data_IF_827366130466
#
_entry.id   IF_827366130466
#
_cell.length_a   1.000
_cell.length_b   1.000
_cell.length_c   1.000
_cell.angle_alpha   90.00
_cell.angle_beta   90.00
_cell.angle_gamma   90.00
#
_symmetry.space_group_name_H-M   'P 1'
#
loop_
_entity.id
_entity.type
_entity.pdbx_description
1 polymer ?
#
# COMPACT_ATOMS: atom_id res chain seq x y z
N UNK A 1 78.12 3.69 15.27
CA UNK A 1 77.86 3.03 14.41
C UNK A 1 76.70 2.89 13.33
N UNK A 2 76.21 3.93 13.43
CA UNK A 2 75.93 4.20 11.61
C UNK A 2 74.74 3.54 11.14
N UNK A 3 73.90 3.95 10.33
CA UNK A 3 73.70 5.96 10.17
C UNK A 3 72.29 5.76 9.04
N UNK A 4 72.08 6.82 8.95
CA UNK A 4 71.10 7.63 7.90
C UNK A 4 70.41 7.30 7.24
N UNK A 5 69.18 7.99 7.69
CA UNK A 5 68.73 9.71 7.09
C UNK A 5 69.22 9.69 5.46
N UNK A 6 67.91 9.84 4.48
CA UNK A 6 67.97 11.17 3.37
C UNK A 6 66.38 11.58 3.37
N UNK A 7 66.68 13.43 2.92
CA UNK A 7 66.15 13.87 2.53
C UNK A 7 65.76 14.31 0.72
N UNK A 8 64.56 14.53 0.42
CA UNK A 8 64.58 15.75 -0.65
C UNK A 8 63.52 16.24 -0.93
N UNK A 9 63.71 17.79 -0.81
CA UNK A 9 62.46 18.68 -1.15
C UNK A 9 62.15 18.26 -2.83
N UNK A 10 61.03 19.49 -3.30
CA UNK A 10 61.09 19.91 -4.40
C UNK A 10 59.78 20.56 -4.85
N UNK A 11 60.20 22.14 -5.02
CA UNK A 11 59.09 22.88 -5.11
C UNK A 11 58.81 23.21 -6.54
N UNK A 12 57.54 23.40 -6.92
CA UNK A 12 57.31 24.29 -8.26
C UNK A 12 55.24 24.21 -8.24
N UNK A 13 54.51 25.17 -8.57
CA UNK A 13 54.50 26.22 -9.24
C UNK A 13 52.84 26.88 -8.70
N UNK A 14 53.44 28.06 -8.76
CA UNK A 14 52.03 29.44 -8.82
C UNK A 14 51.08 29.20 -10.14
N UNK A 15 50.28 29.31 -9.84
CA UNK A 15 49.06 30.55 -10.49
C UNK A 15 48.26 30.78 -9.94
N UNK A 16 47.52 32.06 -9.55
CA UNK A 16 46.37 32.73 -8.37
C UNK A 16 45.65 32.79 -9.97
N UNK A 17 44.69 32.85 -10.32
CA UNK A 17 43.53 34.30 -10.82
C UNK A 17 42.33 33.97 -10.55
N UNK A 18 41.27 34.54 -9.87
CA UNK A 18 40.45 34.05 -9.54
C UNK A 18 39.09 35.40 -9.04
N UNK A 19 38.76 36.10 -10.00
CA UNK A 19 37.93 37.32 -9.80
C UNK A 19 37.02 37.21 -8.06
N UNK A 20 36.44 38.26 -7.87
CA UNK A 20 35.44 39.41 -7.34
C UNK A 20 34.30 38.59 -7.78
N UNK A 21 32.84 38.36 -6.93
CA UNK A 21 32.16 37.59 -7.34
C UNK A 21 30.59 38.16 -6.38
N UNK A 22 30.05 39.41 -6.34
CA UNK A 22 29.15 39.85 -5.52
C UNK A 22 27.80 39.07 -4.88
N UNK A 23 27.52 39.20 -3.67
CA UNK A 23 27.04 38.49 -2.62
C UNK A 23 25.65 39.00 -3.35
N UNK A 24 24.98 37.76 -4.22
CA UNK A 24 23.92 37.53 -4.30
C UNK A 24 23.00 36.85 -3.52
N UNK A 25 21.49 37.11 -2.73
CA UNK A 25 20.51 36.57 -1.71
C UNK A 25 20.53 34.90 -2.83
N UNK A 26 20.14 33.78 -2.38
CA UNK A 26 19.26 32.49 -3.32
C UNK A 26 18.15 33.05 -2.89
N UNK A 27 17.36 32.79 -3.91
CA UNK A 27 15.61 33.19 -4.38
C UNK A 27 15.41 31.71 -3.43
N UNK A 28 14.55 32.08 -2.61
CA UNK A 28 13.27 31.17 -1.71
C UNK A 28 13.16 29.95 -2.70
N UNK A 29 13.07 28.47 -2.23
CA UNK A 29 12.77 27.68 -2.82
C UNK A 29 11.34 27.69 -3.11
N UNK A 30 10.38 27.47 -4.52
CA UNK A 30 9.09 26.98 -4.66
C UNK A 30 8.38 25.89 -4.06
N UNK A 31 7.43 26.02 -3.49
CA UNK A 31 6.38 24.44 -3.03
C UNK A 31 6.67 23.76 -4.08
N UNK A 32 7.53 22.62 -3.44
CA UNK A 32 7.52 21.56 -3.94
C UNK A 32 5.98 20.34 -4.34
N UNK A 33 5.83 20.39 -5.79
CA UNK A 33 4.94 19.63 -6.42
C UNK A 33 5.25 18.40 -6.09
N UNK A 34 3.74 17.61 -5.63
CA UNK A 34 4.30 16.51 -6.04
C UNK A 34 4.75 15.45 -6.46
N UNK A 35 5.73 14.37 -6.51
CA UNK A 35 6.60 13.61 -6.93
C UNK A 35 6.18 12.53 -8.56
N UNK A 36 5.90 13.65 -9.70
CA UNK A 36 5.62 12.56 -11.00
C UNK A 36 6.49 11.28 -10.97
N UNK A 37 5.52 10.19 -10.73
CA UNK A 37 6.49 9.07 -10.92
C UNK A 37 7.11 8.96 -12.35
N UNK A 38 8.24 9.01 -12.17
CA UNK A 38 9.47 8.43 -13.71
C UNK A 38 9.59 6.78 -13.75
N UNK A 39 8.59 6.85 -14.78
CA UNK A 39 8.59 5.46 -15.19
C UNK A 39 10.10 4.84 -16.28
N UNK A 40 10.25 4.41 -15.97
CA UNK A 40 11.79 3.55 -16.63
C UNK A 40 11.08 2.23 -17.64
N UNK A 41 10.81 2.59 -18.58
CA UNK A 41 10.68 1.64 -19.58
C UNK A 41 12.15 0.72 -20.13
N UNK A 42 12.47 -0.06 -19.57
CA UNK A 42 13.31 -0.79 -19.95
C UNK A 42 12.93 -1.66 -22.26
N UNK A 43 12.80 -0.88 -22.66
CA UNK A 43 12.51 -1.18 -24.15
C UNK A 43 13.77 -2.04 -24.40
N UNK A 44 13.55 -3.74 -24.14
CA UNK A 44 14.08 -4.73 -24.66
C UNK A 44 14.03 -4.54 -26.67
N UNK A 45 14.99 -4.39 -27.13
CA UNK A 45 14.95 -4.80 -28.78
C UNK A 45 14.00 -5.74 -28.92
N UNK A 46 13.86 -6.84 -28.23
CA UNK A 46 12.80 -8.05 -27.98
C UNK A 46 11.52 -8.21 -28.16
N UNK A 47 11.11 -6.75 -27.24
CA UNK A 47 9.37 -7.26 -27.46
C UNK A 47 8.73 -7.59 -25.92
N UNK A 48 9.46 -7.58 -25.04
CA UNK A 48 9.17 -8.40 -23.79
C UNK A 48 9.64 -7.42 -23.15
N UNK A 49 9.26 -6.33 -22.05
CA UNK A 49 9.56 -5.27 -21.25
C UNK A 49 9.67 -5.78 -19.52
N UNK A 50 10.51 -5.84 -19.22
CA UNK A 50 10.36 -5.47 -17.56
C UNK A 50 10.18 -4.21 -17.11
N UNK A 51 8.91 -3.96 -16.59
CA UNK A 51 8.92 -2.57 -15.83
C UNK A 51 9.04 -2.07 -14.61
N UNK A 52 10.03 -1.73 -14.08
CA UNK A 52 9.87 -1.86 -12.66
C UNK A 52 9.63 -0.47 -11.94
N UNK A 53 8.45 -0.02 -11.58
CA UNK A 53 8.18 0.88 -10.69
C UNK A 53 9.13 1.27 -9.26
N UNK A 54 9.57 1.97 -9.62
CA UNK A 54 10.65 2.55 -8.35
C UNK A 54 10.29 3.99 -8.01
N UNK A 55 9.42 4.57 -7.12
CA UNK A 55 9.87 6.22 -5.85
C UNK A 55 11.26 6.24 -5.68
N UNK A 56 11.96 7.31 -5.80
CA UNK A 56 13.61 7.52 -5.40
C UNK A 56 13.25 7.52 -3.88
N UNK A 57 13.75 7.03 -3.04
CA UNK A 57 13.92 7.16 -1.87
C UNK A 57 14.89 8.61 -1.49
N UNK A 58 14.33 9.95 -1.35
CA UNK A 58 14.58 10.69 -0.56
C UNK A 58 15.54 10.52 0.14
N UNK A 59 16.57 10.39 1.13
CA UNK A 59 16.83 10.36 2.50
C UNK A 59 16.91 11.87 3.21
N UNK A 60 16.05 11.98 4.20
CA UNK A 60 15.59 12.89 5.11
C UNK A 60 16.21 12.80 5.99
N UNK A 61 17.22 13.08 6.78
CA UNK A 61 17.65 13.13 8.13
C UNK A 61 17.25 13.33 9.20
N UNK A 62 16.94 12.91 10.08
CA UNK A 62 16.32 13.45 10.98
C UNK A 62 16.68 14.63 11.44
N UNK A 63 16.00 16.08 12.69
CA UNK A 63 16.15 17.02 12.90
C UNK A 63 16.92 16.89 14.36
N UNK A 64 17.92 17.42 14.10
CA UNK A 64 19.21 17.50 15.21
C UNK A 64 18.35 18.85 16.24
N UNK A 65 18.40 17.85 17.10
CA UNK A 65 18.25 18.93 18.43
C UNK A 65 18.51 20.33 18.97
N UNK A 66 18.03 21.36 18.70
CA UNK A 66 17.95 22.34 18.56
C UNK A 66 18.30 22.77 20.11
N UNK A 67 19.12 22.95 20.81
CA UNK A 67 19.18 23.09 22.72
C UNK A 67 18.77 25.05 23.21
N UNK A 68 18.21 24.67 23.63
CA UNK A 68 17.06 25.90 24.47
C UNK A 68 18.32 27.27 24.58
N UNK A 69 18.37 28.35 23.93
CA UNK A 69 18.81 29.67 24.34
C UNK A 69 17.64 31.15 24.00
N UNK A 70 17.90 31.57 24.97
CA UNK A 70 16.92 33.01 25.13
C UNK A 70 17.35 34.20 24.56
N UNK A 71 16.09 34.70 23.96
CA UNK A 71 16.49 35.97 23.78
C UNK A 71 14.90 36.71 22.76
N UNK A 72 14.43 37.19 22.93
CA UNK A 72 13.81 38.36 22.53
C UNK A 72 12.37 38.30 21.94
N UNK A 73 11.96 39.63 22.09
CA UNK A 73 10.39 39.78 21.40
C UNK A 73 10.08 40.33 19.96
N UNK A 74 9.11 39.73 19.02
CA UNK A 74 8.88 40.83 17.84
C UNK A 74 8.79 40.00 16.73
N UNK A 75 7.80 39.43 16.14
CA UNK A 75 7.18 39.40 14.98
C UNK A 75 5.60 38.63 14.96
N UNK A 76 4.37 38.90 15.40
CA UNK A 76 3.04 38.42 15.34
C UNK A 76 2.71 38.76 13.42
N UNK A 77 2.96 37.20 13.00
CA UNK A 77 2.62 37.40 11.11
C UNK A 77 1.16 37.07 11.67
N UNK A 78 0.53 37.84 11.56
CA UNK A 78 -0.84 37.82 10.97
C UNK A 78 -1.48 36.84 10.28
N UNK A 79 -1.76 35.99 9.93
CA UNK A 79 -2.33 34.36 8.61
C UNK A 79 -3.43 35.96 7.77
N UNK A 80 -2.97 35.62 7.06
CA UNK A 80 -3.49 36.56 5.90
C UNK A 80 -4.88 35.95 5.56
N UNK A 81 -5.83 36.30 6.40
CA UNK A 81 -7.34 35.61 5.56
C UNK A 81 -7.43 35.33 3.97
N UNK A 82 -7.71 33.97 3.43
CA UNK A 82 -7.52 33.43 2.49
C UNK A 82 -8.73 34.61 1.35
N UNK A 83 -7.86 35.37 0.51
CA UNK A 83 -8.76 36.01 -0.57
C UNK A 83 -9.99 35.61 -1.22
N UNK A 84 -11.04 36.18 -1.02
CA UNK A 84 -12.48 35.48 -1.64
C UNK A 84 -12.07 35.35 -3.34
N UNK A 85 -12.38 33.78 -3.25
CA UNK A 85 -12.55 33.13 -4.83
C UNK A 85 -13.87 34.03 -5.46
N UNK A 86 -13.53 34.60 -6.58
CA UNK A 86 -14.56 35.24 -7.84
C UNK A 86 -14.89 34.54 -8.63
N UNK A 87 -16.28 34.45 -8.75
CA UNK A 87 -16.69 32.90 -9.70
C UNK A 87 -17.38 33.94 -11.00
N UNK A 88 -17.09 33.82 -12.19
CA UNK A 88 -17.30 34.16 -13.33
C UNK A 88 -18.57 33.17 -14.39
N UNK A 89 -19.40 33.74 -14.69
CA UNK A 89 -20.37 33.07 -15.39
C UNK A 89 -19.99 33.57 -17.01
N UNK A 90 -19.46 32.59 -18.01
CA UNK A 90 -19.66 33.01 -19.44
C UNK A 90 -20.79 32.54 -20.43
N UNK A 91 -21.11 32.99 -20.94
CA UNK A 91 -21.94 32.32 -22.15
C UNK A 91 -21.52 32.93 -23.44
N UNK A 92 -20.79 31.43 -24.19
CA UNK A 92 -20.37 31.42 -25.24
C UNK A 92 -21.02 31.29 -26.73
N UNK A 93 -20.67 32.15 -27.69
CA UNK A 93 -21.10 31.90 -29.04
C UNK A 93 -19.83 32.31 -29.68
N UNK A 94 -19.43 31.21 -30.94
CA UNK A 94 -18.45 30.39 -31.53
C UNK A 94 -16.75 31.31 -32.02
N UNK A 95 -17.08 33.34 -31.31
CA UNK A 95 -16.48 34.08 -32.10
C UNK A 95 -16.17 35.25 -30.47
N UNK A 96 -17.35 34.89 -29.68
CA UNK A 96 -16.98 36.16 -28.55
C UNK A 96 -17.87 35.43 -27.04
N UNK A 97 -16.69 35.60 -26.19
CA UNK A 97 -16.95 35.55 -24.24
C UNK A 97 -17.80 36.81 -24.22
N UNK A 98 -18.80 36.52 -23.34
CA UNK A 98 -19.92 37.64 -22.57
C UNK A 98 -19.57 37.41 -21.10
N UNK A 99 -18.91 38.14 -20.39
CA UNK A 99 -19.00 38.56 -19.00
C UNK A 99 -20.44 38.96 -18.49
N UNK A 100 -20.84 37.65 -17.84
CA UNK A 100 -22.41 38.00 -17.44
C UNK A 100 -22.74 38.10 -16.32
N UNK A 101 -21.50 37.72 -15.48
CA UNK A 101 -21.47 38.18 -13.99
C UNK A 101 -20.48 37.71 -13.13
N UNK A 102 -20.28 38.67 -11.81
CA UNK A 102 -19.33 38.45 -11.00
C UNK A 102 -19.83 38.27 -9.87
N UNK A 103 -19.54 36.87 -8.95
CA UNK A 103 -20.16 36.32 -7.68
C UNK A 103 -19.11 35.77 -6.91
N UNK A 104 -19.09 35.99 -5.57
CA UNK A 104 -18.36 35.56 -4.16
C UNK A 104 -18.63 34.28 -4.51
N UNK A 105 -17.68 33.26 -4.93
CA UNK A 105 -17.72 31.71 -4.35
C UNK A 105 -18.13 31.40 -2.77
N UNK A 106 -19.39 30.81 -2.22
CA UNK A 106 -20.35 30.32 -0.80
C UNK A 106 -18.83 29.13 -0.79
N UNK A 107 -17.94 29.18 0.20
CA UNK A 107 -17.22 27.97 0.60
C UNK A 107 -18.05 26.85 0.63
N UNK A 108 -17.90 25.67 0.07
CA UNK A 108 -18.98 24.60 0.39
C UNK A 108 -18.99 24.25 2.13
N UNK A 109 -20.22 24.58 2.88
CA UNK A 109 -20.27 24.39 3.78
C UNK A 109 -20.38 22.82 4.05
N UNK A 110 -18.94 21.88 3.69
CA UNK A 110 -18.65 20.51 3.45
C UNK A 110 -18.50 20.29 5.19
N UNK A 111 -19.32 20.22 6.33
CA UNK A 111 -20.02 19.41 7.43
C UNK A 111 -20.53 18.21 7.22
N UNK A 112 -20.03 17.16 6.32
CA UNK A 112 -20.60 15.81 6.23
C UNK A 112 -20.14 15.52 7.81
N UNK A 113 -20.69 14.32 8.41
CA UNK A 113 -20.83 13.80 9.50
C UNK A 113 -19.58 12.93 9.35
N UNK A 114 -18.39 12.96 10.18
CA UNK A 114 -17.75 11.94 9.99
C UNK A 114 -17.71 10.56 9.30
N UNK A 115 -17.63 9.88 8.38
CA UNK A 115 -17.78 8.60 8.08
C UNK A 115 -16.71 7.55 7.33
N UNK A 116 -17.05 6.52 7.84
CA UNK A 116 -16.03 5.50 7.37
C UNK A 116 -16.32 4.94 5.71
N UNK A 117 -17.64 5.30 5.86
CA UNK A 117 -18.02 5.12 4.07
C UNK A 117 -17.50 6.01 3.10
N UNK A 118 -17.27 7.27 3.72
CA UNK A 118 -16.66 8.68 3.22
C UNK A 118 -15.52 8.43 2.76
N UNK A 119 -14.52 7.98 3.75
CA UNK A 119 -13.29 7.14 3.73
C UNK A 119 -13.05 6.28 2.37
N UNK A 120 -13.92 5.33 2.65
CA UNK A 120 -13.78 4.31 1.71
C UNK A 120 -13.83 4.23 0.04
N UNK A 121 -14.87 5.29 -0.01
CA UNK A 121 -15.21 6.24 -1.33
C UNK A 121 -14.36 7.01 -1.74
N UNK A 122 -13.85 7.77 -0.75
CA UNK A 122 -12.62 8.58 -1.15
C UNK A 122 -11.77 7.92 -2.16
N UNK A 123 -11.09 6.75 -0.93
CA UNK A 123 -9.76 5.69 -1.79
C UNK A 123 -10.38 4.89 -3.01
N UNK A 124 -11.82 4.47 -2.90
CA UNK A 124 -12.26 4.12 -4.25
C UNK A 124 -12.21 4.75 -5.48
N UNK A 125 -12.17 5.89 -5.44
CA UNK A 125 -11.92 7.15 -5.93
C UNK A 125 -10.84 7.52 -6.41
N UNK A 126 -9.69 7.06 -5.97
CA UNK A 126 -8.37 7.08 -6.11
C UNK A 126 -7.64 5.99 -6.94
N UNK A 127 -8.43 4.60 -6.82
CA UNK A 127 -8.11 3.45 -7.13
C UNK A 127 -8.27 3.50 -8.89
N UNK A 128 -7.18 2.58 -9.37
CA UNK A 128 -7.09 2.67 -10.89
C UNK A 128 -6.89 1.19 -11.29
N UNK A 129 -7.20 0.72 -12.43
CA UNK A 129 -6.64 -0.98 -12.75
C UNK A 129 -5.26 -1.03 -12.45
N UNK A 130 -4.64 -0.47 -11.88
CA UNK A 130 -2.86 -0.11 -11.89
C UNK A 130 -2.68 -0.30 -10.66
N UNK A 131 -3.34 0.46 -9.51
CA UNK A 131 -3.10 1.52 -8.65
C UNK A 131 -4.14 2.03 -7.34
N UNK A 132 -4.16 1.56 -6.29
CA UNK A 132 -5.07 1.51 -5.03
C UNK A 132 -5.89 0.33 -5.13
N UNK A 133 -6.27 -0.46 -3.83
CA UNK A 133 -6.87 -1.59 -3.61
C UNK A 133 -8.07 -1.49 -2.48
N UNK A 134 -9.32 -1.37 -2.73
CA UNK A 134 -10.37 -1.13 -1.65
C UNK A 134 -11.00 -2.40 -1.68
N UNK A 135 -11.57 -3.02 -0.30
CA UNK A 135 -12.55 -4.15 -0.11
C UNK A 135 -13.74 -4.02 -1.04
N UNK A 136 -14.54 -4.96 -1.55
CA UNK A 136 -15.46 -4.82 -2.61
C UNK A 136 -16.53 -4.39 -1.53
N UNK A 137 -16.98 -4.47 -0.49
CA UNK A 137 -17.93 -3.98 -0.02
C UNK A 137 -17.87 -3.60 1.73
N UNK A 138 -17.98 -2.31 2.36
CA UNK A 138 -17.81 -1.92 3.47
C UNK A 138 -19.83 -1.21 3.79
N UNK A 139 -20.12 -2.13 4.98
CA UNK A 139 -21.20 -2.21 5.89
C UNK A 139 -21.75 -1.91 7.09
N UNK A 140 -21.77 -0.97 7.39
CA UNK A 140 -21.95 -0.54 9.03
C UNK A 140 -23.30 -0.43 9.20
N UNK A 141 -23.29 -1.58 10.30
CA UNK A 141 -24.75 -2.01 11.41
C UNK A 141 -24.66 -1.31 12.30
N UNK A 142 -25.79 -0.16 12.32
CA UNK A 142 -25.87 0.65 13.47
C UNK A 142 -25.11 1.78 13.67
N UNK A 143 -24.62 2.36 14.85
CA UNK A 143 -24.16 3.23 14.87
C UNK A 143 -22.27 3.81 14.54
N UNK A 144 -21.71 4.22 13.96
CA UNK A 144 -20.57 4.51 13.89
C UNK A 144 -19.61 5.23 14.82
N UNK A 145 -20.32 6.05 15.59
CA UNK A 145 -20.01 6.79 16.70
C UNK A 145 -19.76 6.13 17.86
N UNK A 146 -20.12 5.31 18.33
CA UNK A 146 -19.94 3.82 18.99
C UNK A 146 -18.75 3.19 18.78
N UNK A 147 -19.28 3.37 17.66
CA UNK A 147 -17.55 2.18 17.24
C UNK A 147 -16.89 3.08 17.46
N UNK A 148 -16.15 4.18 17.00
CA UNK A 148 -15.62 5.36 16.90
C UNK A 148 -14.96 6.02 18.48
N UNK A 149 -15.95 5.37 19.18
CA UNK A 149 -15.27 5.81 21.10
C UNK A 149 -15.13 4.43 21.55
N UNK A 150 -15.29 3.25 20.80
CA UNK A 150 -14.50 1.80 21.70
C UNK A 150 -13.10 2.01 21.09
N UNK A 151 -12.94 2.10 19.86
CA UNK A 151 -11.84 2.85 19.38
C UNK A 151 -11.31 3.66 19.77
N UNK A 152 -10.98 4.46 20.16
CA UNK A 152 -10.75 5.91 20.90
C UNK A 152 -10.36 4.86 22.70
N UNK A 153 -11.17 4.18 22.68
CA UNK A 153 -11.26 3.77 24.12
C UNK A 153 -10.34 2.06 24.43
N UNK A 154 -10.02 1.69 23.41
CA UNK A 154 -9.35 0.45 22.73
C UNK A 154 -9.84 -0.41 23.18
N UNK A 155 -11.54 -0.80 22.95
CA UNK A 155 -12.34 -1.41 23.38
C UNK A 155 -12.60 -2.44 21.77
N UNK A 156 -12.12 -1.58 21.05
CA UNK A 156 -12.71 -2.10 19.42
C UNK A 156 -11.61 -3.60 19.16
N UNK A 157 -12.26 -4.27 18.27
CA UNK A 157 -12.00 -5.73 17.83
C UNK A 157 -12.14 -6.07 16.34
N UNK A 158 -11.13 -6.17 15.55
CA UNK A 158 -11.35 -7.12 14.32
C UNK A 158 -10.80 -8.46 14.53
N UNK A 159 -11.81 -9.07 13.34
CA UNK A 159 -11.74 -10.06 13.13
C UNK A 159 -12.49 -10.26 11.85
N UNK A 160 -11.02 -11.21 11.02
CA UNK A 160 -11.20 -11.87 9.86
C UNK A 160 -10.72 -13.59 9.72
N UNK A 161 -11.08 -13.87 8.61
CA UNK A 161 -10.94 -15.28 8.40
C UNK A 161 -11.70 -15.52 6.86
N UNK A 162 -10.70 -16.30 6.12
CA UNK A 162 -10.93 -16.10 4.83
C UNK A 162 -11.63 -17.47 3.83
N UNK A 163 -12.06 -17.47 3.34
CA UNK A 163 -12.47 -18.56 2.06
C UNK A 163 -11.72 -18.63 0.93
N UNK A 164 -11.56 -20.27 0.60
CA UNK A 164 -10.82 -20.32 -0.48
C UNK A 164 -11.31 -21.51 -1.36
N UNK A 165 -11.52 -21.91 -2.57
CA UNK A 165 -12.15 -22.65 -3.26
C UNK A 165 -12.04 -22.63 -4.84
N UNK A 166 -11.72 -23.73 -5.57
CA UNK A 166 -11.65 -23.63 -7.03
C UNK A 166 -10.94 -22.22 -7.26
N UNK A 167 -9.63 -21.73 -7.12
CA UNK A 167 -8.86 -20.86 -6.98
C UNK A 167 -9.61 -19.71 -6.96
N UNK A 168 -10.68 -19.50 -6.09
CA UNK A 168 -11.38 -18.18 -5.95
C UNK A 168 -11.31 -18.27 -3.86
N UNK A 169 -10.47 -16.79 -4.09
CA UNK A 169 -10.39 -16.56 -2.52
C UNK A 169 -11.05 -15.26 -2.69
N UNK A 170 -11.76 -15.85 -1.02
CA UNK A 170 -12.73 -13.78 -0.47
C UNK A 170 -12.30 -14.24 0.96
N UNK A 171 -12.61 -13.24 1.55
CA UNK A 171 -12.35 -12.81 3.03
C UNK A 171 -14.00 -11.65 3.60
N UNK A 172 -14.05 -12.17 4.56
CA UNK A 172 -14.94 -10.93 5.62
C UNK A 172 -14.06 -10.89 7.06
N UNK A 173 -14.29 -9.56 7.14
CA UNK A 173 -13.96 -9.07 8.43
C UNK A 173 -15.25 -8.30 9.29
N UNK A 174 -14.84 -8.49 10.42
CA UNK A 174 -15.74 -8.32 11.35
C UNK A 174 -14.73 -6.59 12.53
N UNK A 175 -15.79 -5.70 12.15
CA UNK A 175 -15.21 -4.83 13.34
C UNK A 175 -16.16 -3.92 14.15
N UNK A 176 -15.71 -4.54 15.51
CA UNK A 176 -16.96 -3.86 17.00
C UNK A 176 -16.50 -4.45 18.03
N UNK A 177 -17.46 -3.46 18.93
CA UNK A 177 -16.67 -3.52 20.46
C UNK A 177 -17.16 -4.98 21.18
N UNK A 178 -16.36 -4.66 21.84
CA UNK A 178 -16.34 -6.24 22.65
C UNK A 178 -17.13 -6.02 23.39
N UNK A 179 -17.71 -5.31 24.09
CA UNK A 179 -18.89 -4.51 24.90
C UNK A 179 -19.45 -3.57 24.23
N UNK A 180 -20.68 -3.82 23.99
CA UNK A 180 -21.29 -3.06 22.80
C UNK A 180 -22.51 -3.41 21.53
N UNK A 181 -23.67 -3.79 22.12
CA UNK A 181 -24.65 -3.74 21.46
C UNK A 181 -24.47 -4.66 19.85
N UNK A 182 -25.14 -4.40 18.56
CA UNK A 182 -24.97 -4.50 17.69
C UNK A 182 -24.36 -3.78 16.56
N UNK A 183 -23.97 -3.27 17.01
CA UNK A 183 -22.83 -2.30 16.04
C UNK A 183 -21.87 -2.97 15.81
N UNK A 184 -21.34 -3.25 14.32
CA UNK A 184 -20.57 -3.34 13.32
C UNK A 184 -20.23 -2.91 11.91
N UNK A 185 -18.87 -2.77 12.03
CA UNK A 185 -18.74 -2.74 10.64
C UNK A 185 -18.22 -4.14 9.96
N UNK A 186 -18.91 -4.52 8.55
CA UNK A 186 -18.44 -5.33 7.87
C UNK A 186 -18.25 -5.11 6.40
N UNK A 187 -17.27 -6.34 6.16
CA UNK A 187 -16.02 -5.88 4.89
C UNK A 187 -16.06 -6.85 4.34
N UNK A 188 -16.25 -7.22 2.81
CA UNK A 188 -16.03 -8.43 2.15
C UNK A 188 -15.60 -7.95 1.18
N UNK A 189 -14.32 -8.82 0.68
CA UNK A 189 -13.97 -8.97 -0.54
C UNK A 189 -13.31 -10.25 -0.76
N UNK A 190 -13.04 -10.27 -2.53
CA UNK A 190 -12.24 -11.35 -2.66
C UNK A 190 -10.65 -11.00 -3.09
N UNK A 191 -9.86 -12.22 -2.86
CA UNK A 191 -8.77 -11.53 -3.01
C UNK A 191 -7.81 -11.25 -4.02
N UNK A 192 -7.11 -9.96 -4.14
CA UNK A 192 -6.86 -9.63 -5.42
C UNK A 192 -5.30 -10.71 -6.20
N UNK A 193 -5.76 -11.26 -6.95
CA UNK A 193 -4.46 -12.24 -7.64
C UNK A 193 -5.16 -13.02 -9.10
N UNK A 194 -4.08 -13.27 -9.62
CA UNK A 194 -4.77 -14.46 -10.80
C UNK A 194 -4.74 -15.46 -9.94
N UNK A 195 -5.87 -16.35 -10.58
CA UNK A 195 -6.24 -18.21 -9.86
C UNK A 195 -4.97 -18.67 -9.44
N UNK A 196 -3.60 -18.58 -10.17
CA UNK A 196 -3.24 -19.53 -9.92
C UNK A 196 -1.95 -18.98 -8.44
N UNK A 197 -2.35 -17.62 -8.12
CA UNK A 197 -1.31 -17.02 -7.33
C UNK A 197 -2.47 -16.94 -5.91
N UNK A 198 -3.56 -17.99 -5.75
CA UNK A 198 -4.62 -17.68 -4.94
C UNK A 198 -4.64 -19.21 -3.53
N UNK A 199 -4.56 -18.55 -2.36
CA UNK A 199 -4.91 -19.59 -1.70
C UNK A 199 -4.93 -19.55 -0.27
N UNK A 200 -5.26 -20.18 0.88
CA UNK A 200 -6.21 -20.07 2.08
C UNK A 200 -5.35 -18.66 2.80
N UNK A 201 -4.01 -18.68 2.83
CA UNK A 201 -2.92 -18.02 3.13
C UNK A 201 -2.88 -16.67 2.65
N UNK A 202 -2.78 -15.89 1.52
CA UNK A 202 -4.03 -15.03 0.74
C UNK A 202 -4.91 -13.97 0.96
N UNK A 203 -6.03 -15.21 1.63
CA UNK A 203 -7.07 -14.79 1.84
C UNK A 203 -7.06 -14.24 3.45
N UNK A 204 -6.76 -14.96 4.18
CA UNK A 204 -6.11 -14.52 5.54
C UNK A 204 -5.18 -13.05 5.64
N UNK A 205 -4.53 -13.25 4.55
CA UNK A 205 -3.78 -11.84 4.50
C UNK A 205 -4.55 -10.57 3.99
N UNK A 206 -5.86 -10.97 2.93
CA UNK A 206 -5.99 -9.75 2.58
C UNK A 206 -7.02 -9.16 3.07
N UNK A 207 -7.72 -10.28 4.45
CA UNK A 207 -8.40 -9.64 5.58
C UNK A 207 -8.12 -8.69 6.71
N UNK A 208 -6.57 -9.15 7.11
CA UNK A 208 -5.76 -8.38 7.72
C UNK A 208 -5.72 -7.37 7.05
N UNK A 209 -4.92 -7.17 5.60
CA UNK A 209 -4.99 -5.58 5.47
C UNK A 209 -6.46 -4.35 5.27
N UNK A 210 -7.35 -5.28 4.82
CA UNK A 210 -8.78 -4.73 4.89
C UNK A 210 -9.23 -4.08 6.42
N UNK A 211 -8.53 -4.78 7.35
CA UNK A 211 -9.30 -4.31 9.16
C UNK A 211 -8.59 -3.19 9.03
N UNK A 212 -7.38 -3.29 9.03
CA UNK A 212 -6.12 -2.01 8.75
C UNK A 212 -6.54 -0.83 8.65
N UNK A 213 -6.63 -0.96 7.62
CA UNK A 213 -7.10 -0.03 6.36
C UNK A 213 -8.27 0.81 7.07
N UNK A 214 -9.26 -0.14 7.78
CA UNK A 214 -10.52 0.26 8.00
C UNK A 214 -10.81 0.64 8.96
N UNK A 215 -9.52 0.67 9.95
CA UNK A 215 -9.40 0.80 11.50
C UNK A 215 -8.98 2.54 11.47
N UNK A 216 -8.32 2.26 10.37
CA UNK A 216 -7.25 4.03 9.77
C UNK A 216 -8.02 4.56 9.27
N UNK A 217 -9.25 4.22 8.55
CA UNK A 217 -10.05 5.15 7.93
C UNK A 217 -11.31 5.65 9.10
N UNK A 218 -11.89 4.52 9.48
CA UNK A 218 -12.59 5.31 11.37
C UNK A 218 -11.64 6.23 11.89
N UNK A 219 -10.58 6.11 12.12
CA UNK A 219 -9.74 6.87 13.52
C UNK A 219 -9.42 8.36 12.82
N UNK A 220 -8.66 8.20 11.15
CA UNK A 220 -8.91 9.76 10.27
C UNK A 220 -9.74 10.15 10.35
N UNK A 221 -11.02 9.65 9.99
CA UNK A 221 -12.73 10.21 10.02
C UNK A 221 -13.08 11.17 10.95
N UNK A 222 -13.14 10.65 12.28
CA UNK A 222 -13.63 10.56 13.49
C UNK A 222 -12.35 11.37 14.42
N UNK A 223 -11.27 11.47 14.27
CA UNK A 223 -10.11 11.40 15.12
C UNK A 223 -8.93 12.20 13.95
N UNK A 224 -8.98 13.11 13.29
CA UNK A 224 -7.85 13.34 12.91
C UNK A 224 -6.92 14.51 13.36
N UNK A 225 -6.89 14.34 14.26
CA UNK A 225 -5.70 15.25 15.15
C UNK A 225 -5.18 14.20 16.00
N UNK A 226 -5.44 13.11 16.42
CA UNK A 226 -4.34 12.01 17.18
C UNK A 226 -3.37 11.72 16.56
N UNK A 227 -2.30 11.56 17.39
CA UNK A 227 -0.69 11.89 17.19
C UNK A 227 -0.70 10.37 17.61
N UNK A 228 -1.05 9.67 18.83
CA UNK A 228 -0.55 8.43 19.51
C UNK A 228 -2.43 7.88 19.32
N UNK A 229 -2.41 6.76 18.72
CA UNK A 229 -4.06 6.00 18.49
C UNK A 229 -3.91 4.91 19.60
N UNK A 230 -5.04 4.67 19.77
CA UNK A 230 -5.28 3.61 20.66
C UNK A 230 -4.78 2.25 20.48
N UNK A 231 -4.96 1.56 21.29
CA UNK A 231 -4.66 -0.26 21.25
C UNK A 231 -5.86 -0.78 20.76
N UNK A 232 -5.19 -1.32 19.19
CA UNK A 232 -6.70 -2.16 18.91
C UNK A 232 -6.57 -3.77 18.54
N UNK A 233 -7.15 -4.67 19.01
CA UNK A 233 -6.87 -6.15 18.77
C UNK A 233 -7.65 -6.97 17.42
N UNK A 234 -6.79 -7.30 16.65
CA UNK A 234 -6.62 -7.94 15.40
C UNK A 234 -7.04 -9.17 15.11
N UNK A 235 -7.33 -10.24 15.38
CA UNK A 235 -7.62 -11.47 14.72
C UNK A 235 -8.31 -12.44 13.87
N UNK A 236 -7.29 -13.37 13.24
CA UNK A 236 -7.71 -14.36 12.31
C UNK A 236 -6.82 -15.63 12.77
N UNK A 237 -7.99 -16.85 12.20
CA UNK A 237 -7.12 -18.25 12.29
C UNK A 237 -5.94 -18.74 11.44
N UNK A 238 -5.80 -17.66 10.86
CA UNK A 238 -4.49 -17.71 9.71
C UNK A 238 -3.48 -17.45 10.76
N UNK A 239 -2.96 -18.39 11.44
CA UNK A 239 -1.55 -18.14 11.93
C UNK A 239 -0.51 -17.72 11.35
N UNK A 240 -0.32 -18.36 10.24
CA UNK A 240 1.29 -18.15 9.44
C UNK A 240 0.77 -16.40 8.67
N UNK A 241 -0.46 -16.47 8.45
CA UNK A 241 -0.86 -14.74 8.21
C UNK A 241 -0.21 -13.96 9.25
N UNK A 242 -0.92 -14.49 10.30
CA UNK A 242 -0.90 -13.38 11.27
C UNK A 242 0.88 -12.94 11.68
N UNK A 243 1.55 -14.66 11.84
CA UNK A 243 2.97 -14.41 12.38
C UNK A 243 3.80 -13.90 11.06
N UNK A 244 3.71 -13.88 9.49
CA UNK A 244 4.39 -13.12 8.74
C UNK A 244 3.45 -11.47 8.24
N UNK A 245 2.66 -11.00 8.91
CA UNK A 245 2.21 -9.88 9.33
C UNK A 245 2.76 -8.62 10.12
N UNK A 246 2.77 -9.43 11.21
CA UNK A 246 3.31 -9.05 12.17
C UNK A 246 4.98 -8.94 12.83
N UNK A 247 5.16 -9.86 12.34
CA UNK A 247 6.53 -10.10 12.78
C UNK A 247 7.87 -9.43 12.39
N UNK A 248 8.97 -8.97 12.82
CA UNK A 248 9.89 -8.01 12.28
C UNK A 248 10.72 -8.65 11.81
N UNK A 249 10.57 -9.57 11.13
CA UNK A 249 11.83 -10.35 10.42
C UNK A 249 12.13 -9.52 9.13
N UNK A 250 12.75 -8.97 8.52
CA UNK A 250 12.91 -8.52 6.97
C UNK A 250 12.46 -9.52 5.94
N UNK A 251 11.25 -9.03 5.16
CA UNK A 251 10.69 -9.95 3.97
C UNK A 251 11.71 -10.17 3.02
N UNK A 252 11.95 -10.91 2.35
CA UNK A 252 12.32 -11.79 1.32
C UNK A 252 11.64 -11.47 -0.10
N UNK A 253 12.08 -10.76 -1.29
CA UNK A 253 11.09 -10.66 -2.54
C UNK A 253 10.58 -11.96 -2.92
N UNK A 254 11.24 -13.39 -2.56
CA UNK A 254 10.64 -14.39 -2.66
C UNK A 254 9.63 -15.25 -1.55
N UNK A 255 9.33 -14.38 -0.95
CA UNK A 255 8.94 -14.65 0.44
C UNK A 255 6.84 -14.81 -0.19
N UNK A 256 6.23 -15.46 -0.07
CA UNK A 256 5.11 -16.20 -0.58
C UNK A 256 3.92 -14.81 -0.36
N UNK A 257 3.23 -14.30 -1.37
CA UNK A 257 2.45 -12.83 -1.40
C UNK A 257 3.17 -12.05 -0.56
N UNK A 258 4.57 -11.61 -0.97
CA UNK A 258 5.69 -10.60 -0.92
C UNK A 258 4.88 -9.33 -0.79
N UNK A 259 3.82 -9.35 -1.73
CA UNK A 259 3.36 -7.85 -2.61
C UNK A 259 2.31 -7.88 -1.38
N UNK A 260 1.41 -8.48 -0.89
CA UNK A 260 0.40 -8.42 0.12
C UNK A 260 1.07 -7.98 1.65
N UNK A 261 1.79 -8.87 2.00
CA UNK A 261 2.63 -8.96 3.29
C UNK A 261 3.58 -7.68 3.63
N UNK A 262 4.20 -7.18 2.41
CA UNK A 262 4.77 -5.87 2.47
C UNK A 262 4.01 -4.69 2.50
N UNK A 263 2.88 -4.96 2.17
CA UNK A 263 1.80 -4.10 1.99
C UNK A 263 1.06 -3.68 3.61
N UNK A 264 1.11 -4.73 3.91
CA UNK A 264 0.05 -4.68 5.48
C UNK A 264 1.19 -4.56 6.45
N UNK A 265 2.53 -4.53 6.27
CA UNK A 265 3.72 -4.30 6.67
C UNK A 265 3.49 -2.91 7.15
N UNK A 266 3.67 -2.17 5.89
CA UNK A 266 3.67 -0.52 5.80
C UNK A 266 2.52 -0.20 6.45
N UNK A 267 1.17 -0.84 5.84
CA UNK A 267 -0.26 -0.32 6.84
C UNK A 267 0.07 0.12 7.85
N UNK A 268 0.73 -0.89 8.70
CA UNK A 268 0.80 -0.77 10.11
C UNK A 268 1.98 -0.04 11.00
N UNK A 269 2.86 0.20 9.94
CA UNK A 269 3.81 1.09 10.07
C UNK A 269 3.45 2.63 9.80
N UNK A 270 2.56 2.87 9.16
CA UNK A 270 2.11 4.41 8.83
C UNK A 270 0.71 4.42 9.80
N UNK A 271 0.35 3.29 9.86
CA UNK A 271 -0.97 3.22 11.15
C UNK A 271 -0.62 4.15 12.72
N UNK A 272 -1.45 5.13 13.00
CA UNK A 272 -1.61 5.62 14.43
C UNK A 272 -1.74 4.31 15.27
N UNK A 273 -2.28 3.31 14.74
CA UNK A 273 -3.13 2.62 15.76
C UNK A 273 -2.25 1.61 16.49
N UNK A 274 -2.07 1.38 17.52
CA UNK A 274 -0.77 0.28 18.69
C UNK A 274 -1.62 -1.47 18.49
N UNK A 275 -1.44 -1.63 17.21
CA UNK A 275 -1.60 -3.19 16.86
C UNK A 275 -1.22 -3.89 17.83
N UNK A 276 -2.40 -5.03 18.27
CA UNK A 276 -2.18 -5.89 18.89
C UNK A 276 -3.09 -7.30 18.30
N UNK A 277 -2.19 -8.45 17.64
CA UNK A 277 -2.48 -9.38 16.82
C UNK A 277 -2.46 -10.38 17.58
N UNK A 278 -3.35 -11.52 17.86
CA UNK A 278 -4.10 -12.44 18.43
C UNK A 278 -4.42 -13.65 17.50
N UNK A 279 -4.03 -14.76 17.29
CA UNK A 279 -4.46 -16.12 16.83
C UNK A 279 -5.82 -16.55 17.76
N UNK A 280 -6.65 -16.79 16.49
CA UNK A 280 -7.68 -17.58 17.03
C UNK A 280 -8.04 -19.06 16.23
N UNK A 281 -8.59 -19.94 17.21
CA UNK A 281 -8.68 -20.78 16.76
C UNK A 281 -9.66 -21.47 15.47
N UNK A 282 -9.81 -21.83 14.31
CA UNK A 282 -10.52 -22.17 13.36
C UNK A 282 -11.48 -23.02 13.80
N UNK A 283 -12.66 -22.88 13.15
CA UNK A 283 -14.14 -23.97 12.96
C UNK A 283 -14.14 -25.02 14.32
N UNK A 284 -14.08 -24.76 15.21
CA UNK A 284 -14.33 -25.23 16.96
C UNK A 284 -15.54 -25.41 17.20
N UNK A 285 -16.46 -25.55 16.19
CA UNK A 285 -17.96 -25.64 16.17
C UNK A 285 -18.05 -26.91 15.95
N UNK A 286 -17.43 -27.92 14.87
CA UNK A 286 -17.12 -28.95 14.91
C UNK A 286 -16.77 -29.90 16.09
N UNK A 287 -16.05 -29.58 16.87
CA UNK A 287 -15.82 -30.30 18.24
C UNK A 287 -16.58 -29.71 19.68
N UNK A 288 -17.08 -28.56 19.91
CA UNK A 288 -17.62 -27.98 20.83
C UNK A 288 -19.05 -27.42 20.45
N UNK A 289 -19.96 -27.11 21.51
CA UNK A 289 -20.95 -26.73 21.49
C UNK A 289 -20.85 -25.12 21.21
N UNK A 290 -21.66 -24.70 20.93
CA UNK A 290 -21.71 -22.52 20.26
C UNK A 290 -21.30 -22.11 21.96
N UNK A 291 -22.08 -22.32 22.66
CA UNK A 291 -21.82 -22.04 24.04
C UNK A 291 -20.78 -22.25 24.87
N UNK A 292 -19.78 -23.11 24.50
CA UNK A 292 -19.12 -23.18 25.40
C UNK A 292 -17.53 -22.41 24.17
N UNK A 293 -17.62 -21.52 23.30
CA UNK A 293 -16.59 -20.88 23.02
C UNK A 293 -16.80 -19.64 23.29
N UNK A 294 -15.15 -19.31 23.37
CA UNK A 294 -15.18 -17.67 23.85
C UNK A 294 -15.98 -16.66 22.86
N UNK A 295 -15.49 -15.60 23.19
CA UNK A 295 -16.09 -14.76 21.89
C UNK A 295 -15.63 -14.26 21.02
N UNK A 296 -13.92 -14.53 21.07
CA UNK A 296 -13.34 -14.53 19.64
C UNK A 296 -13.69 -15.67 19.11
N UNK A 297 -13.75 -17.05 19.07
CA UNK A 297 -14.41 -18.25 18.36
C UNK A 297 -15.45 -18.01 17.62
N UNK A 298 -16.47 -17.41 18.42
CA UNK A 298 -17.75 -17.01 18.32
C UNK A 298 -18.21 -16.35 17.38
N UNK A 299 -17.16 -14.78 17.01
CA UNK A 299 -16.74 -13.80 15.87
C UNK A 299 -16.28 -14.59 15.18
N UNK A 300 -15.25 -15.57 14.70
CA UNK A 300 -14.48 -16.42 13.81
C UNK A 300 -15.39 -17.04 13.27
N UNK A 301 -16.67 -17.58 13.61
CA UNK A 301 -17.40 -18.53 13.12
C UNK A 301 -18.20 -17.60 12.41
N UNK A 302 -18.72 -16.73 12.73
CA UNK A 302 -19.12 -15.75 11.83
C UNK A 302 -18.60 -15.29 10.69
N UNK A 303 -17.20 -14.51 10.78
CA UNK A 303 -16.57 -14.48 9.70
C UNK A 303 -16.35 -15.36 8.13
N UNK A 304 -16.50 -16.70 9.19
CA UNK A 304 -15.96 -17.50 8.32
C UNK A 304 -17.43 -17.90 7.46
N UNK A 305 -18.21 -18.13 8.25
CA UNK A 305 -19.93 -18.15 7.56
C UNK A 305 -20.22 -16.89 6.58
N UNK A 306 -19.71 -15.80 6.81
CA UNK A 306 -19.53 -14.68 5.38
C UNK A 306 -18.65 -14.87 4.47
N UNK A 307 -17.62 -15.15 4.84
CA UNK A 307 -16.33 -15.13 3.91
C UNK A 307 -17.29 -16.19 2.81
N UNK A 308 -17.45 -17.58 3.24
CA UNK A 308 -17.84 -18.70 2.43
C UNK A 308 -18.97 -18.37 1.44
N UNK A 309 -20.13 -17.26 2.38
CA UNK A 309 -21.40 -17.05 1.53
C UNK A 309 -20.95 -15.63 0.79
N UNK A 310 -20.21 -14.83 0.70
CA UNK A 310 -19.78 -14.53 -0.27
C UNK A 310 -18.78 -15.00 -1.47
N UNK A 311 -17.98 -15.94 -1.46
CA UNK A 311 -17.33 -16.80 -2.42
C UNK A 311 -18.64 -17.63 -3.03
N UNK A 312 -19.47 -18.03 -2.57
CA UNK A 312 -20.61 -18.66 -3.24
C UNK A 312 -21.57 -17.95 -4.42
N UNK A 313 -21.46 -16.50 -4.43
CA UNK A 313 -21.93 -15.18 -4.33
C UNK A 313 -21.58 -15.33 -5.35
N UNK A 314 -20.09 -14.85 -5.47
CA UNK A 314 -19.23 -14.77 -6.33
C UNK A 314 -18.75 -15.60 -7.65
N UNK A 315 -18.98 -17.15 -7.16
CA UNK A 315 -18.88 -18.52 -7.98
C UNK A 315 -20.48 -18.17 -8.68
N UNK A 316 -21.49 -17.83 -7.87
CA UNK A 316 -22.69 -18.03 -8.73
C UNK A 316 -22.88 -16.26 -9.67
N UNK A 317 -22.02 -15.37 -9.37
CA UNK A 317 -22.37 -14.57 -10.44
C UNK A 317 -20.80 -14.48 -11.39
N UNK A 318 -20.29 -15.79 -11.56
CA UNK A 318 -19.29 -15.86 -12.39
C UNK A 318 -18.26 -14.95 -12.22
N UNK A 319 -17.95 -14.22 -11.04
CA UNK A 319 -17.04 -13.36 -10.94
C UNK A 319 -15.96 -13.54 -10.41
N UNK A 320 -15.11 -14.59 -11.00
CA UNK A 320 -14.06 -15.14 -10.34
C UNK A 320 -12.04 -14.70 -10.77
N UNK A 321 -12.26 -13.46 -11.36
CA UNK A 321 -11.04 -12.68 -10.80
C UNK A 321 -11.04 -11.49 -10.57
N UNK A 322 -10.50 -11.07 -9.16
CA UNK A 322 -10.51 -9.93 -9.18
C UNK A 322 -9.13 -9.44 -9.29
N UNK A 323 -9.00 -8.22 -9.97
CA UNK A 323 -7.62 -7.25 -10.61
C UNK A 323 -6.51 -7.64 -9.37
N UNK A 324 -4.95 -7.19 -9.77
CA UNK A 324 -4.22 -7.23 -8.40
C UNK A 324 -3.58 -5.68 -8.80
N UNK A 325 -4.39 -4.76 -8.47
CA UNK A 325 -3.63 -3.67 -8.46
C UNK A 325 -2.23 -3.62 -7.74
N UNK A 326 -1.45 -2.35 -7.79
CA UNK A 326 -0.68 -2.24 -6.60
C UNK A 326 -1.30 -1.41 -5.31
N UNK A 327 -0.76 -2.07 -4.22
CA UNK A 327 -2.18 -1.68 -2.86
C UNK A 327 -1.80 -0.23 -2.55
N UNK A 328 -2.47 0.67 -1.91
CA UNK A 328 -1.81 2.19 -1.53
C UNK A 328 -0.76 2.01 -0.79
N UNK A 329 -0.39 0.99 0.28
CA UNK A 329 0.84 0.94 0.86
C UNK A 329 1.86 -0.10 0.55
N UNK A 330 1.68 -0.23 -1.03
CA UNK A 330 2.62 -1.18 -1.61
C UNK A 330 4.01 -0.50 -1.96
N UNK A 331 5.49 -0.70 -1.31
CA UNK A 331 6.50 0.28 -1.86
C UNK A 331 7.13 -0.32 -2.94
N UNK A 332 6.64 -1.40 -3.32
CA UNK A 332 7.31 -1.44 -4.89
C UNK A 332 6.57 -2.55 -5.23
N UNK A 333 6.17 -2.65 -6.86
CA UNK A 333 5.36 -3.45 -7.32
C UNK A 333 6.48 -3.77 -8.06
N UNK A 334 6.30 -5.76 -8.82
CA UNK A 334 6.89 -5.98 -9.78
C UNK A 334 5.77 -7.04 -10.89
N UNK A 335 6.00 -6.32 -12.21
CA UNK A 335 5.63 -6.42 -13.36
C UNK A 335 6.07 -7.94 -14.33
N UNK A 336 5.44 -8.78 -14.59
CA UNK A 336 6.02 -9.57 -15.75
C UNK A 336 5.26 -9.28 -16.67
N UNK A 337 5.38 -9.04 -18.04
CA UNK A 337 4.54 -9.17 -19.29
C UNK A 337 3.13 -8.30 -18.83
N UNK A 338 3.15 -6.57 -17.98
CA UNK A 338 2.15 -6.44 -18.07
C UNK A 338 1.40 -6.75 -16.50
N UNK A 339 1.65 -8.26 -16.18
CA UNK A 339 0.85 -8.98 -14.77
C UNK A 339 1.62 -8.71 -13.89
N UNK A 340 0.91 -8.05 -13.01
CA UNK A 340 1.57 -8.04 -11.39
C UNK A 340 1.73 -9.37 -10.32
N UNK A 341 2.70 -9.25 -10.11
CA UNK A 341 3.25 -10.60 -9.69
C UNK A 341 3.64 -10.37 -8.00
N UNK A 342 2.62 -11.21 -7.18
CA UNK A 342 2.64 -11.14 -5.92
C UNK A 342 3.97 -11.44 -5.06
N UNK A 343 4.66 -12.27 -5.66
CA UNK A 343 5.87 -12.40 -5.29
C UNK A 343 7.01 -12.66 -6.17
N UNK A 344 8.73 -12.35 -6.13
CA UNK A 344 10.02 -12.58 -7.18
C UNK A 344 10.01 -14.51 -7.43
N UNK A 345 9.32 -15.08 -8.48
CA UNK A 345 9.63 -16.03 -8.86
C UNK A 345 11.21 -15.78 -9.97
N UNK A 346 12.63 -16.26 -9.16
CA UNK A 346 13.30 -15.88 -9.96
C UNK A 346 13.37 -17.09 -11.82
N UNK A 347 12.65 -18.44 -11.05
CA UNK A 347 12.42 -19.53 -12.31
C UNK A 347 11.42 -18.94 -13.25
N UNK A 348 10.13 -18.31 -12.91
CA UNK A 348 9.31 -17.58 -13.86
C UNK A 348 10.01 -16.28 -14.79
N UNK A 349 10.87 -15.63 -14.02
CA UNK A 349 11.72 -14.28 -14.42
C UNK A 349 12.53 -14.57 -15.66
N UNK A 350 13.08 -15.83 -15.50
CA UNK A 350 14.30 -16.80 -15.99
C UNK A 350 13.73 -17.14 -17.46
N UNK A 351 12.68 -17.86 -17.38
CA UNK A 351 11.95 -18.07 -18.08
C UNK A 351 11.15 -16.98 -19.14
N UNK A 352 10.36 -16.13 -18.57
CA UNK A 352 9.60 -14.94 -19.40
C UNK A 352 10.98 -13.82 -19.80
N UNK A 353 11.81 -13.71 -19.34
CA UNK A 353 12.45 -12.40 -20.07
C UNK A 353 13.88 -12.93 -20.21
N UNK A 354 14.51 -14.11 -19.59
CA UNK A 354 15.67 -14.07 -19.70
C UNK A 354 15.82 -14.61 -21.25
N UNK A 355 15.53 -16.86 -21.18
CA UNK A 355 14.93 -17.16 -21.90
C UNK A 355 14.45 -16.77 -23.42
N UNK A 356 13.87 -16.09 -23.76
CA UNK A 356 13.21 -15.40 -24.86
C UNK A 356 14.63 -14.57 -25.75
N UNK A 357 15.04 -13.79 -25.11
CA UNK A 357 16.30 -13.39 -25.46
C UNK A 357 17.21 -13.83 -26.00
N UNK A 358 17.91 -14.91 -25.00
CA UNK A 358 19.24 -15.87 -25.05
C UNK A 358 18.84 -17.09 -26.01
N UNK A 359 17.37 -17.44 -26.53
CA UNK A 359 17.14 -17.87 -27.64
C UNK A 359 17.01 -17.46 -28.37
N UNK A 360 17.16 -15.77 -29.12
CA UNK A 360 17.38 -15.09 -30.00
C UNK A 360 18.50 -15.19 -30.42
N UNK A 361 19.59 -15.02 -29.30
CA UNK A 361 20.66 -14.62 -29.50
C UNK A 361 21.63 -16.28 -29.88
N UNK A 362 21.10 -17.28 -29.60
CA UNK A 362 21.63 -18.34 -30.00
C UNK A 362 21.29 -19.04 -31.46
N UNK A 363 20.33 -18.23 -31.55
CA UNK A 363 19.52 -18.73 -33.27
C UNK A 363 20.43 -17.63 -34.31
N UNK A 364 20.57 -16.92 -33.62
CA UNK A 364 21.18 -15.58 -35.03
C UNK A 364 22.78 -16.15 -34.49
N UNK A 365 23.52 -16.45 -33.61
CA UNK A 365 24.93 -17.30 -33.75
C UNK A 365 24.68 -18.72 -34.37
N UNK A 366 23.94 -19.13 -34.91
CA UNK A 366 24.32 -20.81 -35.76
C UNK A 366 24.37 -21.67 -34.35
N UNK A 367 23.98 -21.43 -33.48
CA UNK A 367 24.42 -22.10 -31.78
C UNK A 367 23.69 -22.76 -32.11
N UNK A 368 22.89 -22.87 -32.35
CA UNK A 368 21.45 -24.19 -32.13
C UNK A 368 20.42 -24.04 -33.55
N UNK A 369 20.04 -25.07 -33.72
CA UNK A 369 19.57 -24.96 -35.13
C UNK A 369 17.66 -24.51 -34.53
N UNK A 370 17.04 -24.61 -34.96
CA UNK A 370 15.19 -24.82 -35.18
C UNK A 370 14.61 -25.72 -35.04
N UNK A 371 15.28 -27.21 -35.23
CA UNK A 371 15.00 -28.03 -35.11
C UNK A 371 15.87 -28.66 -34.00
N UNK A 372 17.19 -28.32 -33.45
CA UNK A 372 17.83 -28.64 -32.15
C UNK A 372 17.19 -28.03 -30.88
N UNK A 373 16.60 -26.68 -31.34
CA UNK A 373 15.92 -25.93 -30.07
C UNK A 373 14.52 -26.56 -29.56
N UNK A 374 13.83 -27.62 -30.38
CA UNK A 374 12.71 -28.39 -30.11
C UNK A 374 13.32 -29.88 -29.82
N UNK A 375 14.64 -30.19 -29.54
CA UNK A 375 15.20 -30.99 -28.71
C UNK A 375 15.40 -31.02 -27.42
N UNK A 376 15.41 -29.40 -27.12
CA UNK A 376 16.19 -29.52 -25.89
C UNK A 376 15.13 -29.14 -24.66
N UNK A 377 15.16 -30.43 -24.06
CA UNK A 377 14.21 -30.34 -22.84
C UNK A 377 14.51 -29.43 -21.50
N UNK A 378 14.19 -28.04 -22.16
CA UNK A 378 14.02 -26.68 -21.30
C UNK A 378 13.98 -26.82 -20.09
N UNK A 379 13.02 -27.53 -19.59
CA UNK A 379 12.61 -27.91 -18.25
C UNK A 379 13.24 -28.73 -17.66
N UNK A 380 14.29 -29.47 -17.80
CA UNK A 380 15.28 -30.46 -17.54
C UNK A 380 16.27 -29.60 -17.52
N UNK A 381 16.74 -28.72 -17.47
CA UNK A 381 18.13 -27.92 -17.68
C UNK A 381 17.84 -27.13 -16.54
N UNK A 382 17.04 -27.18 -15.68
CA UNK A 382 17.35 -26.03 -14.22
C UNK A 382 18.28 -26.02 -13.62
N UNK A 383 19.18 -25.23 -13.46
CA UNK A 383 20.11 -24.15 -12.59
C UNK A 383 21.37 -24.38 -14.11
N UNK A 384 21.26 -22.69 -13.98
CA UNK A 384 22.68 -22.35 -14.51
C UNK A 384 22.87 -21.49 -13.74
#
# INVERSE_FOLDING_TARGET
MSAAARHTNGQGQFVQQGNTGTCGRPPCPEPCLPPTGHITHYNSPWGHGLTVWRTGIGYCPPPQAFSTAMGQPGNTFALRAPTPRHVATHQGRSDRVLLTGTGRASEPSSSSSPSILHAWQTAAELCTDYYGWVPNEIEVHGDEATLADALLHGCLRVISDGSFKNELGTEAVQILAKHGGCHRIIIRCQTPGLPQDQSPYCSELIGLLAGIMAVDWLLEQWFPKISIGPKVRIACDGLSAIEMAFEERPLSPTDAQFDLVSSIREAILRSSVDWAPQHVYGHLDKSNLFDELSWWEKRNLEVDGMAVEYRKELETANHLIALNPRFFTELAAMYVADTKQSCLDPQFIQECVTLPALRSRWRDKGTISAEAESEIAWDTLGRA
#
